data_IF_950278833800
#
_entry.id   IF_950278833800
#
_cell.length_a   1.000
_cell.length_b   1.000
_cell.length_c   1.000
_cell.angle_alpha   90.00
_cell.angle_beta   90.00
_cell.angle_gamma   90.00
#
_symmetry.space_group_name_H-M   'P 1'
#
loop_
_entity.id
_entity.type
_entity.pdbx_description
1 polymer ?
#
# COMPACT_ATOMS: atom_id res chain seq x y z
N UNK A 1 7.85 12.46 -22.28
CA UNK A 1 9.36 12.01 -21.69
C UNK A 1 10.54 12.66 -22.04
N UNK A 2 10.80 13.66 -23.02
CA UNK A 2 11.45 14.78 -22.92
C UNK A 2 11.66 15.24 -21.56
N UNK A 3 11.39 15.94 -20.82
CA UNK A 3 11.71 16.24 -19.60
C UNK A 3 12.35 15.69 -18.90
N UNK A 4 12.27 14.20 -18.54
CA UNK A 4 12.71 13.33 -17.74
C UNK A 4 14.24 13.00 -18.04
N UNK A 5 14.46 13.14 -19.85
CA UNK A 5 15.59 13.32 -20.62
C UNK A 5 16.56 14.72 -19.93
N UNK A 6 15.34 15.73 -20.13
CA UNK A 6 16.48 17.16 -20.06
C UNK A 6 16.82 17.16 -18.46
N UNK A 7 16.24 16.16 -17.66
CA UNK A 7 16.79 16.57 -15.94
C UNK A 7 17.32 15.30 -15.92
N UNK A 8 17.65 14.66 -17.03
CA UNK A 8 18.91 13.47 -17.25
C UNK A 8 18.81 12.43 -15.84
N UNK A 9 17.72 11.97 -16.36
CA UNK A 9 16.73 11.36 -15.09
C UNK A 9 16.43 9.89 -15.80
N UNK A 10 16.14 8.59 -14.98
CA UNK A 10 16.13 7.62 -15.92
C UNK A 10 14.40 7.24 -14.84
N UNK A 11 13.71 6.81 -16.13
CA UNK A 11 12.03 6.45 -15.42
C UNK A 11 12.20 5.10 -16.43
N UNK A 12 11.61 4.29 -14.86
CA UNK A 12 11.31 2.60 -14.95
C UNK A 12 9.46 2.94 -15.40
N UNK A 13 8.18 2.74 -16.29
CA UNK A 13 7.24 2.90 -16.06
C UNK A 13 6.61 2.04 -16.94
N UNK A 14 5.47 1.89 -16.48
CA UNK A 14 4.35 0.30 -17.04
C UNK A 14 4.06 1.40 -18.15
N UNK A 15 3.73 0.28 -19.35
CA UNK A 15 3.42 0.74 -20.78
C UNK A 15 1.99 0.01 -21.18
N UNK A 16 1.30 0.39 -21.78
CA UNK A 16 0.02 -0.48 -22.30
C UNK A 16 0.53 -1.74 -23.29
N UNK A 17 0.21 -2.48 -23.00
CA UNK A 17 0.02 -4.01 -23.96
C UNK A 17 -0.32 -3.41 -25.25
N UNK A 18 -1.28 -2.54 -25.55
CA UNK A 18 -1.34 -1.78 -27.06
C UNK A 18 -0.84 -0.61 -27.33
N UNK A 19 0.28 -0.51 -26.45
CA UNK A 19 1.07 0.25 -27.58
C UNK A 19 2.20 0.17 -28.70
N UNK A 20 2.43 1.18 -29.56
CA UNK A 20 2.72 1.13 -31.14
C UNK A 20 4.15 1.38 -30.87
N UNK A 21 4.99 0.39 -31.74
CA UNK A 21 6.47 0.59 -31.76
C UNK A 21 5.91 1.33 -32.93
N UNK A 22 7.08 1.96 -33.50
CA UNK A 22 7.45 3.11 -34.66
C UNK A 22 7.33 2.26 -35.72
N UNK A 23 7.50 0.69 -35.79
CA UNK A 23 7.31 0.06 -37.13
C UNK A 23 5.69 -0.53 -37.30
N UNK A 24 4.90 0.67 -36.53
CA UNK A 24 3.40 0.39 -36.57
C UNK A 24 3.03 -1.18 -35.86
N UNK A 25 4.39 -2.23 -35.31
CA UNK A 25 3.46 -3.36 -34.24
C UNK A 25 3.14 -2.94 -32.97
N UNK A 26 2.32 -3.53 -32.54
CA UNK A 26 2.37 -3.68 -30.99
C UNK A 26 3.24 -3.99 -29.93
N UNK A 27 3.27 -3.75 -28.89
CA UNK A 27 4.41 -4.43 -28.03
C UNK A 27 4.07 -5.26 -27.54
N UNK A 28 2.48 -6.46 -27.93
CA UNK A 28 2.03 -7.54 -27.10
C UNK A 28 3.04 -8.62 -28.11
N UNK A 29 3.14 -7.98 -29.47
CA UNK A 29 3.81 -9.09 -30.63
C UNK A 29 5.62 -9.37 -30.18
N UNK A 30 6.21 -8.71 -29.01
CA UNK A 30 7.80 -8.80 -28.82
C UNK A 30 7.66 -9.93 -28.34
N UNK A 31 8.61 -10.72 -28.79
CA UNK A 31 9.07 -12.06 -28.17
C UNK A 31 10.31 -12.08 -27.37
N UNK A 32 11.40 -11.02 -28.14
CA UNK A 32 12.43 -10.77 -26.88
C UNK A 32 11.98 -10.28 -25.70
N UNK A 33 12.51 -10.72 -24.63
CA UNK A 33 12.48 -9.80 -23.21
C UNK A 33 13.97 -8.84 -23.39
N UNK A 34 13.74 -7.38 -23.23
CA UNK A 34 15.32 -6.66 -22.72
C UNK A 34 15.86 -6.03 -23.90
N UNK A 35 14.96 -6.29 -25.10
CA UNK A 35 15.40 -5.67 -26.26
C UNK A 35 15.13 -3.70 -26.35
N UNK A 36 15.94 -3.27 -27.02
CA UNK A 36 15.65 -1.96 -27.24
C UNK A 36 14.59 -1.53 -27.97
N UNK A 37 13.75 -1.14 -28.48
CA UNK A 37 13.10 -1.02 -29.73
C UNK A 37 12.95 1.01 -29.62
N UNK A 38 12.26 1.05 -30.96
CA UNK A 38 11.10 2.63 -30.81
C UNK A 38 9.89 2.49 -30.70
N UNK A 39 9.57 3.12 -29.73
CA UNK A 39 8.29 4.02 -29.76
C UNK A 39 7.41 4.54 -30.57
N UNK A 40 6.30 4.04 -30.85
CA UNK A 40 5.58 5.65 -31.80
C UNK A 40 5.56 6.53 -30.47
N UNK A 41 5.98 7.87 -30.94
CA UNK A 41 5.81 9.62 -30.68
C UNK A 41 6.88 9.31 -29.78
N UNK A 42 8.22 8.74 -29.32
CA UNK A 42 9.16 8.98 -29.06
C UNK A 42 10.40 8.87 -29.99
N UNK A 43 11.37 10.09 -29.59
CA UNK A 43 12.59 9.85 -30.36
C UNK A 43 14.04 9.64 -29.78
N UNK A 44 13.72 8.25 -29.44
CA UNK A 44 14.57 7.78 -28.50
C UNK A 44 14.56 6.54 -28.38
N UNK A 45 15.31 5.51 -28.23
CA UNK A 45 15.31 4.08 -28.32
C UNK A 45 14.67 4.10 -26.56
N UNK A 46 14.09 2.87 -25.95
CA UNK A 46 13.38 2.51 -25.09
C UNK A 46 13.80 1.17 -23.69
N UNK A 47 14.34 0.15 -23.88
CA UNK A 47 14.45 -1.02 -23.25
C UNK A 47 12.62 -1.63 -22.85
N UNK A 48 12.73 -2.61 -23.26
CA UNK A 48 10.94 -3.33 -22.91
C UNK A 48 10.99 -4.60 -22.19
N UNK A 49 10.59 -5.09 -21.22
CA UNK A 49 10.36 -6.26 -20.77
C UNK A 49 9.03 -6.75 -20.23
N UNK A 50 8.64 -7.88 -19.64
CA UNK A 50 7.38 -7.87 -19.48
C UNK A 50 7.78 -8.68 -18.14
N UNK A 51 6.61 -8.80 -17.15
CA UNK A 51 6.18 -10.14 -16.13
C UNK A 51 4.84 -10.34 -16.34
N UNK A 52 4.74 -11.48 -15.71
CA UNK A 52 3.75 -12.26 -15.25
C UNK A 52 2.95 -11.68 -13.81
N UNK A 53 1.64 -11.10 -13.60
CA UNK A 53 1.27 -10.88 -12.33
C UNK A 53 0.04 -11.75 -12.16
N UNK A 54 0.04 -12.73 -11.29
CA UNK A 54 -1.22 -13.66 -10.87
C UNK A 54 -2.02 -12.57 -9.80
N UNK A 55 -3.41 -12.43 -10.49
CA UNK A 55 -4.53 -12.41 -9.46
C UNK A 55 -4.87 -13.18 -8.84
N UNK A 56 -6.07 -12.66 -8.27
CA UNK A 56 -6.60 -13.73 -6.97
C UNK A 56 -6.99 -14.59 -7.44
N UNK A 57 -8.30 -14.14 -8.71
CA UNK A 57 -8.73 -15.39 -9.70
C UNK A 57 -7.80 -16.44 -10.47
N UNK A 58 -6.12 -16.91 -9.76
CA UNK A 58 -5.40 -17.54 -10.55
C UNK A 58 -4.97 -17.15 -12.06
N UNK A 59 -5.68 -16.00 -12.57
CA UNK A 59 -5.50 -15.54 -14.05
C UNK A 59 -4.24 -15.12 -13.84
N UNK A 60 -3.22 -15.12 -15.01
CA UNK A 60 -1.82 -14.35 -15.07
C UNK A 60 -2.35 -13.06 -16.26
N UNK A 61 -2.15 -11.78 -15.57
CA UNK A 61 -2.09 -10.48 -16.90
C UNK A 61 -0.67 -10.35 -16.78
N UNK A 62 -0.19 -10.27 -17.93
CA UNK A 62 0.96 -9.85 -18.56
C UNK A 62 1.09 -8.51 -18.62
N UNK A 63 2.17 -8.09 -17.91
CA UNK A 63 2.06 -6.38 -17.87
C UNK A 63 3.76 -6.02 -18.37
N UNK A 64 3.84 -5.15 -19.11
CA UNK A 64 4.99 -4.90 -19.96
C UNK A 64 5.73 -3.41 -19.21
N UNK A 65 6.45 -3.01 -19.30
CA UNK A 65 7.33 -2.26 -18.19
C UNK A 65 8.87 -1.72 -19.17
N UNK A 66 8.35 -0.03 -19.30
CA UNK A 66 10.27 -0.07 -20.12
C UNK A 66 11.12 0.82 -19.27
N UNK A 67 11.95 1.17 -19.90
CA UNK A 67 13.27 1.67 -19.13
C UNK A 67 14.20 2.83 -20.06
N UNK A 68 14.02 4.06 -19.71
CA UNK A 68 14.87 5.40 -20.67
C UNK A 68 16.04 5.04 -20.79
N UNK A 69 16.93 3.82 -20.16
CA UNK A 69 18.49 2.99 -20.01
C UNK A 69 18.53 2.09 -20.69
N UNK A 70 19.43 1.78 -21.26
CA UNK A 70 19.82 0.30 -21.60
C UNK A 70 20.18 -0.20 -19.94
N UNK A 71 19.25 -1.17 -20.01
CA UNK A 71 19.37 -2.62 -18.75
C UNK A 71 18.62 -3.67 -18.82
N UNK A 72 19.72 -4.53 -17.91
CA UNK A 72 18.79 -6.20 -17.73
C UNK A 72 17.39 -6.68 -18.35
N UNK A 73 17.03 -7.57 -18.77
CA UNK A 73 15.93 -7.99 -18.77
C UNK A 73 15.13 -8.13 -17.00
N UNK A 74 15.71 -8.76 -16.53
CA UNK A 74 15.93 -9.37 -14.67
C UNK A 74 15.62 -7.84 -14.57
N UNK A 75 16.54 -7.27 -14.11
CA UNK A 75 16.81 -5.87 -13.36
C UNK A 75 15.30 -5.56 -13.74
N UNK A 76 14.78 -4.73 -14.94
CA UNK A 76 13.77 -4.42 -15.35
C UNK A 76 12.75 -4.83 -14.58
N UNK A 77 12.49 -6.43 -14.75
CA UNK A 77 11.30 -6.95 -14.22
C UNK A 77 11.22 -7.08 -13.30
N UNK A 78 12.60 -6.68 -12.41
CA UNK A 78 12.55 -6.86 -10.71
C UNK A 78 11.88 -5.19 -9.98
N UNK A 79 12.44 -4.40 -10.63
CA UNK A 79 12.26 -2.79 -10.50
C UNK A 79 10.16 -2.51 -10.96
N UNK A 80 10.13 -3.07 -12.15
CA UNK A 80 8.79 -3.21 -12.55
C UNK A 80 7.65 -3.99 -11.23
N UNK A 81 7.93 -4.93 -11.14
CA UNK A 81 7.47 -6.13 -9.76
C UNK A 81 7.32 -4.82 -8.42
N UNK A 82 8.47 -4.18 -8.37
CA UNK A 82 8.71 -3.92 -6.80
C UNK A 82 8.04 -1.83 -6.75
N UNK A 83 8.06 -1.61 -8.04
CA UNK A 83 6.98 -0.27 -8.42
C UNK A 83 5.43 -0.55 -8.32
N UNK A 84 4.88 -1.74 -9.34
CA UNK A 84 3.46 -2.22 -8.67
C UNK A 84 3.24 -2.52 -7.18
N UNK A 85 4.14 -3.04 -6.45
CA UNK A 85 3.77 -3.74 -5.27
C UNK A 85 3.73 -1.88 -4.69
N UNK A 86 4.23 -0.72 -4.56
CA UNK A 86 3.90 0.11 -4.34
C UNK A 86 2.88 1.26 -4.62
N UNK A 87 2.62 1.00 -5.78
CA UNK A 87 1.02 1.08 -6.32
C UNK A 87 0.13 0.61 -5.50
N UNK A 88 0.05 -0.90 -5.42
CA UNK A 88 -0.74 -1.91 -4.85
C UNK A 88 -0.99 -1.40 -3.40
N UNK A 89 0.33 -0.97 -2.73
CA UNK A 89 0.12 -0.14 -1.11
C UNK A 89 -0.96 0.82 -1.18
N UNK A 90 -0.57 1.96 -1.94
CA UNK A 90 -1.22 3.23 -2.28
C UNK A 90 -2.80 2.84 -2.08
N UNK A 91 -2.69 2.16 -3.17
CA UNK A 91 -4.49 1.81 -3.67
C UNK A 91 -5.12 1.34 -2.35
N UNK A 92 -4.29 0.63 -1.44
CA UNK A 92 -4.71 -0.29 -0.23
C UNK A 92 -4.57 0.75 0.77
N UNK A 93 -3.52 1.58 0.96
CA UNK A 93 -3.86 2.81 2.01
C UNK A 93 -4.70 3.64 1.69
N UNK A 94 -5.25 3.89 0.20
CA UNK A 94 -6.12 5.28 -0.67
C UNK A 94 -7.38 4.35 0.21
N UNK A 95 -8.07 3.09 -0.54
CA UNK A 95 -9.04 2.74 0.02
C UNK A 95 -9.60 1.87 1.07
N UNK A 96 -8.57 1.22 2.16
CA UNK A 96 -9.07 0.67 2.78
C UNK A 96 -8.74 1.31 4.57
N UNK A 97 -7.62 2.47 4.44
CA UNK A 97 -7.24 2.93 5.07
C UNK A 97 -7.36 4.78 5.60
N UNK A 98 -8.49 5.17 4.74
CA UNK A 98 -8.68 6.04 4.94
C UNK A 98 -8.04 7.57 3.91
N UNK A 99 -7.24 6.76 3.04
CA UNK A 99 -6.12 7.91 2.93
C UNK A 99 -7.06 9.24 2.04
N UNK A 100 -8.02 8.49 0.99
CA UNK A 100 -8.93 9.38 0.03
C UNK A 100 -10.17 10.51 0.89
N UNK A 101 -10.51 10.29 1.92
CA UNK A 101 -11.49 10.27 2.81
C UNK A 101 -10.92 11.66 3.73
N UNK A 102 -9.98 12.54 3.23
CA UNK A 102 -9.46 13.12 4.05
C UNK A 102 -10.78 14.54 3.66
N UNK A 103 -11.02 14.99 5.29
CA UNK A 103 -12.13 16.37 4.85
C UNK A 103 -11.52 17.42 5.38
N UNK A 104 -10.50 17.50 6.14
CA UNK A 104 -10.00 18.67 6.86
C UNK A 104 -9.16 19.96 6.17
N UNK A 105 -9.85 21.04 6.31
CA UNK A 105 -9.09 21.67 5.59
C UNK A 105 -7.80 22.55 5.76
N UNK A 106 -7.12 21.99 7.18
CA UNK A 106 -5.59 22.88 7.85
C UNK A 106 -4.61 21.80 7.32
N UNK A 107 -3.76 22.55 6.92
CA UNK A 107 -2.18 21.65 7.32
C UNK A 107 -1.66 21.06 8.46
N UNK A 108 -2.43 21.33 8.93
CA UNK A 108 -2.33 20.18 10.60
C UNK A 108 -3.42 19.24 10.63
N UNK A 109 -4.27 19.43 10.23
CA UNK A 109 -4.95 18.55 9.50
C UNK A 109 -4.60 17.38 8.88
N UNK A 110 -4.21 17.71 7.93
CA UNK A 110 -3.58 16.92 6.86
C UNK A 110 -2.82 15.81 7.68
N UNK A 111 -1.88 16.14 8.69
CA UNK A 111 -0.67 16.06 9.33
C UNK A 111 -1.24 14.55 10.64
N UNK A 112 -2.55 15.19 10.56
CA UNK A 112 -3.20 14.21 12.06
C UNK A 112 -3.58 13.03 10.88
N UNK A 113 -4.09 13.04 9.85
CA UNK A 113 -4.69 12.17 9.50
C UNK A 113 -4.23 11.37 8.50
N UNK A 114 -2.86 11.64 7.93
CA UNK A 114 -1.86 10.86 7.65
C UNK A 114 -1.46 9.93 8.66
N UNK A 115 -0.78 10.57 9.76
CA UNK A 115 -0.44 9.41 10.75
C UNK A 115 -1.33 9.06 11.46
N UNK A 116 -3.05 9.44 11.47
CA UNK A 116 -3.85 8.15 11.71
C UNK A 116 -4.30 6.67 10.82
N UNK A 117 -3.79 7.16 9.55
CA UNK A 117 -4.15 6.31 8.40
C UNK A 117 -3.16 5.33 8.38
N UNK A 118 -1.94 6.08 8.85
CA UNK A 118 -0.57 5.12 8.85
C UNK A 118 -0.93 4.36 10.04
N UNK A 119 -1.02 4.35 11.12
CA UNK A 119 -1.10 3.88 12.50
C UNK A 119 -2.25 2.69 12.20
N UNK A 120 -3.54 3.39 11.48
CA UNK A 120 -4.26 2.21 11.25
C UNK A 120 -3.32 1.03 10.39
N UNK A 121 -3.13 1.30 9.44
CA UNK A 121 -2.21 0.29 8.90
C UNK A 121 -1.65 -0.50 9.12
N UNK A 122 -0.41 0.17 9.96
CA UNK A 122 0.37 -0.55 11.09
C UNK A 122 -0.41 -1.60 12.12
N UNK A 123 -1.08 -1.02 12.51
CA UNK A 123 -1.80 -2.46 13.63
C UNK A 123 -2.49 -3.00 12.79
N UNK A 124 -3.48 -3.09 11.56
CA UNK A 124 -3.51 -4.17 10.67
C UNK A 124 -2.84 -4.66 10.58
N UNK A 125 -1.74 -4.35 9.98
CA UNK A 125 -0.58 -5.44 9.70
C UNK A 125 0.38 -5.78 10.27
N UNK A 126 0.08 -5.61 11.81
CA UNK A 126 0.99 -5.87 13.08
C UNK A 126 -0.20 -7.34 13.43
N UNK A 127 -1.81 -7.37 13.38
CA UNK A 127 -2.52 -7.71 13.95
C UNK A 127 -2.42 -9.23 12.67
N UNK A 128 -2.40 -9.24 11.71
CA UNK A 128 -2.15 -10.12 10.53
C UNK A 128 -0.93 -10.98 10.68
N UNK A 129 0.32 -10.44 11.02
CA UNK A 129 1.36 -10.86 11.03
C UNK A 129 1.64 -12.13 12.51
N UNK A 130 0.72 -11.75 13.35
CA UNK A 130 0.46 -12.77 14.70
C UNK A 130 -0.27 -13.64 14.57
N UNK A 131 -1.74 -13.50 12.80
CA UNK A 131 -2.06 -14.60 13.34
C UNK A 131 -2.16 -15.63 11.34
N UNK A 132 -1.42 -14.92 10.87
CA UNK A 132 -0.93 -15.59 9.40
C UNK A 132 -0.21 -14.87 8.50
N UNK A 133 1.06 -15.37 9.02
CA UNK A 133 2.33 -14.34 8.27
C UNK A 133 2.58 -14.99 7.39
N UNK A 134 2.70 -16.15 7.10
CA UNK A 134 2.79 -16.92 5.51
C UNK A 134 2.10 -16.94 4.24
N UNK A 135 1.04 -16.00 4.62
CA UNK A 135 -0.27 -15.43 3.64
C UNK A 135 -0.11 -13.97 3.17
N UNK A 136 -0.39 -13.43 2.31
CA UNK A 136 -0.47 -12.15 1.91
C UNK A 136 -2.20 -11.83 2.67
N UNK A 137 -1.89 -10.74 3.19
CA UNK A 137 -3.08 -10.13 4.10
C UNK A 137 -4.11 -9.88 3.02
N UNK A 138 -5.53 -10.47 3.40
CA UNK A 138 -6.54 -9.38 3.07
C UNK A 138 -6.74 -7.93 4.34
N UNK A 139 -6.46 -7.46 3.74
CA UNK A 139 -6.50 -6.27 4.57
C UNK A 139 -7.92 -5.93 5.08
N UNK A 140 -8.72 -6.05 4.56
CA UNK A 140 -10.40 -6.00 5.17
C UNK A 140 -10.45 -6.90 6.48
N UNK A 141 -9.93 -8.28 6.59
CA UNK A 141 -10.30 -8.83 7.23
C UNK A 141 -9.18 -8.80 8.42
N UNK A 142 -8.01 -8.51 8.17
CA UNK A 142 -7.39 -7.91 8.91
C UNK A 142 -7.38 -6.63 9.86
N UNK A 143 -8.06 -5.66 9.33
CA UNK A 143 -8.19 -4.76 9.37
C UNK A 143 -9.52 -4.77 10.24
N UNK A 144 -10.22 -5.83 10.25
CA UNK A 144 -12.00 -5.94 11.27
C UNK A 144 -11.28 -6.89 12.65
N UNK A 145 -10.47 -7.90 12.28
CA UNK A 145 -9.70 -8.50 13.52
C UNK A 145 -8.96 -7.44 13.94
N UNK A 146 -8.10 -6.98 13.60
CA UNK A 146 -7.36 -5.50 14.47
C UNK A 146 -8.33 -4.92 15.34
N UNK A 147 -9.21 -4.66 14.97
CA UNK A 147 -10.49 -3.93 15.48
C UNK A 147 -11.36 -4.72 16.54
N UNK A 148 -11.40 -6.32 16.53
CA UNK A 148 -12.09 -6.57 17.21
C UNK A 148 -11.41 -7.48 18.47
N UNK A 149 -10.23 -7.36 17.91
CA UNK A 149 -8.74 -8.10 19.16
C UNK A 149 -8.62 -6.58 19.95
N UNK A 150 -8.45 -5.04 19.59
CA UNK A 150 -7.83 -4.78 20.28
C UNK A 150 -8.99 -3.44 21.12
N UNK A 151 -10.18 -2.98 20.28
CA UNK A 151 -10.93 -2.29 20.97
C UNK A 151 -11.52 -3.01 22.17
N UNK A 152 -11.96 -3.97 22.69
CA UNK A 152 -12.56 -4.46 23.91
C UNK A 152 -11.47 -4.14 25.04
N UNK A 153 -10.30 -4.04 24.49
CA UNK A 153 -9.47 -3.79 25.49
C UNK A 153 -8.80 -2.42 25.89
N UNK A 154 -9.34 -1.02 24.71
CA UNK A 154 -9.21 0.15 24.85
C UNK A 154 -10.55 0.69 25.33
N UNK A 155 -11.15 0.11 25.42
CA UNK A 155 -12.88 0.33 25.87
C UNK A 155 -12.73 -0.07 27.29
N UNK A 156 -12.36 -1.13 27.90
CA UNK A 156 -12.24 -1.64 29.34
C UNK A 156 -11.10 -0.39 29.72
N UNK A 157 -10.11 -0.16 29.02
CA UNK A 157 -9.10 0.48 29.92
C UNK A 157 -9.57 2.20 30.07
N UNK A 158 -10.02 2.23 29.05
CA UNK A 158 -10.94 4.09 29.16
C UNK A 158 -11.64 4.16 30.12
N UNK A 159 -12.49 2.72 30.35
CA UNK A 159 -13.67 2.76 31.31
C UNK A 159 -13.05 2.93 33.18
N UNK A 160 -11.59 1.93 33.43
CA UNK A 160 -10.90 2.19 34.17
C UNK A 160 -10.56 3.24 34.50
N UNK A 161 -10.10 3.69 33.64
CA UNK A 161 -9.15 5.59 33.94
C UNK A 161 -10.53 6.33 34.35
N UNK A 162 -11.45 6.19 33.70
CA UNK A 162 -12.45 6.81 34.22
C UNK A 162 -12.91 6.78 35.64
N UNK A 163 -13.22 5.09 35.94
CA UNK A 163 -13.30 4.81 37.32
C UNK A 163 -12.91 5.67 38.59
N UNK A 164 -11.42 5.37 38.09
CA UNK A 164 -10.28 5.77 38.81
C UNK A 164 -10.00 7.05 39.12
N UNK A 165 -10.44 8.25 38.00
CA UNK A 165 -10.62 9.37 37.93
C UNK A 165 -11.87 10.32 38.87
N UNK A 166 -12.69 8.95 38.96
CA UNK A 166 -13.92 9.65 39.79
C UNK A 166 -14.65 8.42 40.92
N UNK A 167 -13.52 8.02 41.22
CA UNK A 167 -12.90 7.02 42.38
C UNK A 167 -13.31 8.13 44.14
N UNK A 168 -12.85 9.07 43.78
CA UNK A 168 -12.98 10.13 45.10
C UNK A 168 -14.39 10.33 45.03
N UNK A 169 -15.31 11.05 44.09
CA UNK A 169 -16.38 11.50 44.20
C UNK A 169 -17.58 9.80 44.21
N UNK A 170 -17.22 9.12 44.03
CA UNK A 170 -17.76 8.00 44.59
C UNK A 170 -17.68 7.67 45.89
N UNK A 171 -16.44 8.16 46.74
CA UNK A 171 -16.09 7.44 47.60
C UNK A 171 -17.14 8.87 48.62
N UNK A 172 -17.21 9.96 48.45
CA UNK A 172 -17.83 10.95 48.89
C UNK A 172 -19.48 10.79 49.10
N UNK A 173 -19.78 10.01 48.27
CA UNK A 173 -21.27 9.61 47.85
C UNK A 173 -21.75 8.49 48.92
N UNK A 174 -19.97 7.38 49.30
CA UNK A 174 -20.61 6.15 50.67
C UNK A 174 -20.23 5.19 49.38
N UNK A 175 -19.47 5.17 48.22
CA UNK A 175 -19.10 3.67 47.30
C UNK A 175 -17.52 3.93 47.70
N UNK A 176 -17.28 2.96 48.14
CA UNK A 176 -15.63 2.38 47.55
C UNK A 176 -15.74 1.31 46.73
N UNK A 177 -15.11 2.01 45.33
CA UNK A 177 -14.91 0.90 44.85
C UNK A 177 -13.10 0.27 44.20
N UNK A 178 -13.05 -0.77 44.63
CA UNK A 178 -12.10 -1.78 44.75
C UNK A 178 -11.42 -1.99 43.09
N UNK A 179 -10.20 -2.09 42.61
CA UNK A 179 -10.26 -2.31 41.05
C UNK A 179 -9.08 -3.17 41.36
N UNK A 180 -9.55 -4.87 41.35
CA UNK A 180 -7.97 -6.06 41.15
C UNK A 180 -7.78 -6.52 39.55
N UNK A 181 -6.87 -6.27 39.13
CA UNK A 181 -7.00 -6.87 38.13
C UNK A 181 -6.65 -8.55 38.01
N UNK A 182 -7.39 -9.21 37.30
CA UNK A 182 -7.52 -11.02 37.92
C UNK A 182 -5.79 -10.89 36.72
N UNK A 183 -5.06 -11.86 37.75
CA UNK A 183 -3.86 -12.56 37.12
C UNK A 183 -4.24 -13.48 35.81
N UNK A 184 -3.67 -13.33 34.79
CA UNK A 184 -3.54 -14.26 33.59
C UNK A 184 -2.65 -15.64 34.07
#
# INVERSE_FOLDING_TARGET
MEGIRQLKYHAITGVSISRKLADGRLLRRLHKQGQQVYLFGLSFPVTVSWYYLKRDNGKLEKRFVLSTRPIKASTLKWWGKRRWQIEGWFKTAKHRFGLHRFGQGTLLGMYRWLILSLTAYLIAHWTHLHIQPTSPPDWGQAAQTALESIFPHIVVYLLLLDIERLAHLALSCGFDIQISRCKK
#
